data_IF_978185669173
#
_entry.id   IF_978185669173
#
_cell.length_a   1.000
_cell.length_b   1.000
_cell.length_c   1.000
_cell.angle_alpha   90.00
_cell.angle_beta   90.00
_cell.angle_gamma   90.00
#
_symmetry.space_group_name_H-M   'P 1'
#
loop_
_entity.id
_entity.type
_entity.pdbx_description
1 polymer ?
#
# COMPACT_ATOMS: atom_id res chain seq x y z
N UNK A 1 19.43 -31.65 -54.09
CA UNK A 1 19.61 -31.71 -53.18
C UNK A 1 18.51 -30.25 -52.25
N UNK A 2 17.80 -30.25 -51.88
CA UNK A 2 17.23 -29.04 -50.82
C UNK A 2 17.99 -28.32 -50.06
N UNK A 3 18.49 -27.13 -49.85
CA UNK A 3 19.09 -26.88 -48.12
C UNK A 3 17.85 -26.25 -47.83
N UNK A 4 17.39 -27.08 -46.74
CA UNK A 4 16.81 -26.67 -45.71
C UNK A 4 16.95 -25.12 -44.95
N UNK A 5 16.74 -24.29 -45.21
CA UNK A 5 16.57 -22.77 -44.44
C UNK A 5 16.15 -23.13 -42.75
N UNK A 6 17.24 -23.35 -42.04
CA UNK A 6 17.00 -23.16 -40.89
C UNK A 6 16.47 -22.21 -40.17
N UNK A 7 15.00 -21.85 -40.27
CA UNK A 7 14.98 -20.44 -39.67
C UNK A 7 15.11 -20.45 -37.85
N UNK A 8 15.97 -19.68 -37.75
CA UNK A 8 16.39 -19.30 -36.60
C UNK A 8 15.34 -18.67 -35.70
N UNK A 9 14.48 -19.50 -34.68
CA UNK A 9 13.68 -19.12 -33.80
C UNK A 9 14.22 -18.35 -32.54
N UNK A 10 15.23 -17.45 -32.89
CA UNK A 10 16.09 -17.17 -31.62
C UNK A 10 15.35 -15.76 -31.05
N UNK A 11 14.81 -15.41 -32.34
CA UNK A 11 14.06 -13.93 -32.15
C UNK A 11 12.93 -13.73 -31.49
N UNK A 12 12.26 -14.19 -30.96
CA UNK A 12 11.00 -14.21 -30.33
C UNK A 12 11.09 -14.73 -29.04
N UNK A 13 11.92 -14.66 -27.93
CA UNK A 13 12.39 -14.58 -26.58
C UNK A 13 12.26 -13.76 -25.67
N UNK A 14 12.99 -12.70 -26.84
CA UNK A 14 13.55 -11.56 -25.80
C UNK A 14 12.22 -10.64 -24.89
N UNK A 15 11.14 -10.34 -26.13
CA UNK A 15 10.12 -9.06 -26.00
C UNK A 15 9.02 -9.56 -25.17
N UNK A 16 8.95 -11.03 -24.45
CA UNK A 16 7.75 -11.35 -23.00
C UNK A 16 8.12 -10.51 -21.87
N UNK A 17 9.43 -10.23 -21.53
CA UNK A 17 9.31 -9.59 -19.81
C UNK A 17 9.00 -8.49 -20.43
N UNK A 18 8.81 -7.71 -21.13
CA UNK A 18 8.20 -5.82 -20.80
C UNK A 18 6.67 -5.87 -20.98
N UNK A 19 6.16 -7.10 -21.60
CA UNK A 19 4.93 -7.02 -21.47
C UNK A 19 4.12 -7.64 -19.91
N UNK A 20 4.82 -7.88 -19.15
CA UNK A 20 4.19 -8.90 -17.82
C UNK A 20 4.74 -7.89 -16.90
N UNK A 21 4.95 -6.69 -16.67
CA UNK A 21 5.71 -5.97 -15.65
C UNK A 21 4.52 -4.86 -15.66
N UNK A 22 3.63 -5.35 -14.49
CA UNK A 22 2.69 -4.57 -13.77
C UNK A 22 3.05 -3.74 -13.34
N UNK A 23 3.24 -2.09 -14.18
CA UNK A 23 3.44 -1.29 -13.59
C UNK A 23 3.75 -1.05 -12.05
N UNK A 24 4.69 -1.14 -11.34
CA UNK A 24 4.79 -1.12 -9.72
C UNK A 24 3.72 0.07 -9.09
N UNK A 25 3.64 1.25 -9.93
CA UNK A 25 2.81 1.96 -9.32
C UNK A 25 1.11 1.99 -9.29
N UNK A 26 1.19 1.06 -10.31
CA UNK A 26 -0.21 0.67 -10.37
C UNK A 26 -0.60 -0.45 -9.62
N UNK A 27 0.63 -1.62 -9.45
CA UNK A 27 0.30 -2.56 -8.02
C UNK A 27 -0.11 -1.72 -6.82
N UNK A 28 1.06 -0.45 -6.64
CA UNK A 28 1.03 0.16 -5.50
C UNK A 28 -0.66 0.58 -5.09
N UNK A 29 -0.99 1.01 -6.33
CA UNK A 29 -2.47 1.67 -6.03
C UNK A 29 -3.75 1.13 -5.74
N UNK A 30 -3.74 0.12 -6.66
CA UNK A 30 -4.51 -1.79 -6.49
C UNK A 30 -4.54 -1.57 -4.83
N UNK A 31 -3.24 -1.89 -4.40
CA UNK A 31 -3.22 -2.58 -2.94
C UNK A 31 -3.45 -1.66 -1.89
N UNK A 32 -3.51 0.48 -2.50
CA UNK A 32 -4.07 0.98 -1.37
C UNK A 32 -5.60 0.99 -1.41
N UNK A 33 -5.68 0.83 -2.73
CA UNK A 33 -7.28 0.75 -2.79
C UNK A 33 -7.96 -0.35 -2.58
N UNK A 34 -7.66 -1.14 -1.98
CA UNK A 34 -7.90 -2.54 -1.34
C UNK A 34 -8.07 -2.25 -0.08
N UNK A 35 -6.96 -1.84 0.85
CA UNK A 35 -7.02 -1.06 1.96
C UNK A 35 -7.72 0.04 2.18
N UNK A 36 -8.13 0.71 1.68
CA UNK A 36 -8.92 2.04 1.66
C UNK A 36 -10.49 1.98 1.86
N UNK A 37 -10.70 0.68 0.91
CA UNK A 37 -12.00 -0.01 0.83
C UNK A 37 -12.47 -0.80 1.97
N UNK A 38 -11.57 -1.37 2.80
CA UNK A 38 -11.90 -2.24 3.78
C UNK A 38 -11.76 -1.39 4.92
N UNK A 39 -11.09 -0.20 5.04
CA UNK A 39 -11.31 0.86 6.45
C UNK A 39 -12.22 1.54 6.09
N UNK A 40 -13.25 1.72 4.82
CA UNK A 40 -13.91 2.81 4.19
C UNK A 40 -15.92 2.22 5.28
N UNK A 41 -15.28 0.35 4.51
CA UNK A 41 -16.29 -1.06 4.94
C UNK A 41 -17.28 -1.40 6.19
N UNK A 42 -16.05 -0.67 7.16
CA UNK A 42 -15.86 -1.18 8.93
C UNK A 42 -16.49 -0.01 9.20
N UNK A 43 -17.44 -0.08 10.32
CA UNK A 43 -17.22 0.18 11.62
C UNK A 43 -16.02 0.62 11.93
N UNK A 44 -15.63 1.55 12.60
CA UNK A 44 -13.97 2.00 13.27
C UNK A 44 -13.55 0.62 13.68
N UNK A 45 -12.24 0.57 13.43
CA UNK A 45 -11.48 -0.97 14.14
C UNK A 45 -10.75 -1.03 15.16
N UNK A 46 -12.28 -1.68 16.36
CA UNK A 46 -11.63 -1.36 17.58
C UNK A 46 -10.64 -2.09 17.76
N UNK A 47 -9.09 -1.82 18.60
CA UNK A 47 -8.11 -2.39 19.05
C UNK A 47 -8.43 -3.63 19.44
N UNK A 48 -9.66 -3.80 20.44
CA UNK A 48 -9.84 -5.10 20.88
C UNK A 48 -10.44 -6.42 20.05
N UNK A 49 -10.72 -5.60 18.69
CA UNK A 49 -11.24 -6.38 17.77
C UNK A 49 -10.08 -7.19 16.94
N UNK A 50 -9.06 -8.10 17.67
CA UNK A 50 -8.78 -8.92 16.80
C UNK A 50 -8.69 -9.32 15.36
N UNK A 51 -9.74 -9.39 15.15
CA UNK A 51 -10.40 -10.55 13.27
C UNK A 51 -10.01 -8.70 12.73
N UNK A 52 -10.27 -7.81 13.06
CA UNK A 52 -10.55 -6.46 12.51
C UNK A 52 -8.90 -6.16 12.40
N UNK A 53 -8.28 -6.15 13.38
CA UNK A 53 -6.83 -5.47 13.25
C UNK A 53 -5.79 -6.63 12.48
N UNK A 54 -6.10 -7.55 12.55
CA UNK A 54 -5.46 -8.64 11.51
C UNK A 54 -5.62 -8.49 10.28
N UNK A 55 -6.78 -8.20 9.80
CA UNK A 55 -7.45 -7.88 8.10
C UNK A 55 -6.40 -6.74 8.21
N UNK A 56 -6.75 -5.44 8.34
CA UNK A 56 -6.00 -3.96 8.34
C UNK A 56 -5.00 -4.39 8.45
N UNK A 57 -4.26 -4.57 8.97
CA UNK A 57 -2.99 -4.91 9.43
C UNK A 57 -2.19 -5.88 8.34
N UNK A 58 -2.92 -6.76 7.99
CA UNK A 58 -2.37 -7.44 6.63
C UNK A 58 -2.65 -6.44 5.65
N UNK A 59 -3.61 -5.74 4.95
CA UNK A 59 -4.16 -5.24 4.16
C UNK A 59 -2.51 -3.99 3.79
N UNK A 60 -2.46 -3.34 4.95
CA UNK A 60 -1.65 -2.28 5.16
C UNK A 60 -0.08 -2.54 4.93
N UNK A 61 0.10 -4.08 5.08
CA UNK A 61 1.39 -4.45 5.07
C UNK A 61 1.56 -4.77 3.12
N UNK A 62 0.67 -5.88 2.83
CA UNK A 62 0.31 -5.16 1.08
C UNK A 62 0.63 -4.21 0.53
N UNK A 63 0.06 -2.83 0.70
CA UNK A 63 0.45 -1.46 0.27
C UNK A 63 1.97 -1.32 0.65
N UNK A 64 2.12 -1.59 1.47
CA UNK A 64 3.23 -1.41 2.23
C UNK A 64 4.85 -1.79 1.03
N UNK A 65 4.23 -3.12 0.89
CA UNK A 65 5.07 -3.80 -0.07
C UNK A 65 4.90 -3.86 -1.31
N UNK A 66 4.11 -3.04 -1.92
CA UNK A 66 3.87 -2.67 -3.22
C UNK A 66 4.41 -0.98 -3.39
N UNK A 67 4.28 -0.23 -2.35
CA UNK A 67 4.83 0.63 -2.00
C UNK A 67 6.48 0.99 -2.17
N UNK A 68 7.05 -0.09 -1.28
CA UNK A 68 8.44 -0.40 -0.93
C UNK A 68 9.11 -0.44 -2.55
N UNK A 69 8.64 -1.56 -3.32
CA UNK A 69 9.07 -1.53 -4.72
C UNK A 69 8.69 -0.34 -5.81
N UNK A 70 7.79 0.29 -5.76
CA UNK A 70 7.38 1.54 -6.06
C UNK A 70 8.63 2.44 -5.71
N UNK A 71 9.18 2.29 -4.68
CA UNK A 71 10.21 3.32 -4.66
C UNK A 71 11.42 3.28 -5.07
N UNK A 72 11.51 1.85 -5.62
CA UNK A 72 12.89 1.16 -6.48
C UNK A 72 12.61 1.54 -8.24
N UNK A 73 11.57 2.63 -8.57
CA UNK A 73 11.17 2.65 -9.42
C UNK A 73 11.96 3.98 -9.97
N UNK A 74 12.64 4.40 -11.08
CA UNK A 74 13.04 5.96 -11.49
C UNK A 74 11.56 7.08 -11.53
N UNK A 75 10.39 6.35 -11.62
CA UNK A 75 9.15 7.73 -11.61
C UNK A 75 9.21 7.95 -10.61
N UNK A 76 9.23 7.37 -8.89
CA UNK A 76 9.22 7.47 -7.75
C UNK A 76 9.53 8.48 -7.46
N UNK A 77 10.99 8.75 -8.24
CA UNK A 77 11.81 9.68 -7.23
C UNK A 77 11.28 11.36 -7.89
N UNK A 78 10.33 11.51 -9.08
CA UNK A 78 9.47 12.86 -8.94
C UNK A 78 7.87 12.64 -9.31
N UNK A 79 7.64 12.24 -8.70
CA UNK A 79 6.12 11.51 -8.14
C UNK A 79 5.28 12.23 -6.63
N UNK A 80 5.04 12.90 -6.95
CA UNK A 80 3.88 12.99 -5.41
C UNK A 80 3.35 11.77 -4.85
N UNK A 81 3.32 10.43 -5.58
CA UNK A 81 3.31 9.21 -4.94
C UNK A 81 4.14 8.57 -3.94
N UNK A 82 5.55 9.32 -4.37
CA UNK A 82 6.63 8.58 -3.41
C UNK A 82 6.06 9.52 -1.75
N UNK A 83 5.66 10.33 -1.58
CA UNK A 83 5.23 10.46 -0.31
C UNK A 83 3.98 9.80 0.41
N UNK A 84 3.07 9.41 -0.29
CA UNK A 84 1.84 8.76 -0.29
C UNK A 84 2.95 6.82 0.43
N UNK A 85 3.94 6.72 -0.87
CA UNK A 85 4.39 5.40 -0.37
C UNK A 85 5.45 5.17 0.74
N UNK A 86 5.84 6.44 1.42
CA UNK A 86 6.81 5.98 2.80
C UNK A 86 5.94 6.41 4.03
N UNK A 87 4.61 6.94 3.23
CA UNK A 87 3.91 7.34 4.68
C UNK A 87 3.04 6.22 4.96
N UNK A 88 2.97 4.95 3.70
CA UNK A 88 1.88 4.08 4.18
C UNK A 88 2.88 2.90 4.56
N UNK A 89 4.62 2.72 4.32
CA UNK A 89 5.38 1.71 4.21
C UNK A 89 5.37 2.29 6.12
N UNK A 90 5.51 3.77 6.67
CA UNK A 90 6.00 4.16 8.21
C UNK A 90 4.75 3.42 9.14
N UNK A 91 3.58 3.69 8.05
CA UNK A 91 2.24 3.39 9.32
C UNK A 91 1.84 2.10 9.13
N UNK A 92 2.00 1.24 8.42
CA UNK A 92 2.13 -0.51 8.31
C UNK A 92 3.15 -1.16 8.96
N UNK A 93 4.30 -0.30 9.24
CA UNK A 93 5.40 -1.01 10.40
C UNK A 93 4.87 -0.80 11.82
N UNK A 94 4.70 0.81 12.13
CA UNK A 94 4.35 0.89 13.39
C UNK A 94 2.53 0.15 13.79
N UNK A 95 2.32 0.30 13.14
CA UNK A 95 0.73 0.04 13.28
C UNK A 95 0.73 -1.73 13.64
N UNK A 96 1.55 -2.02 12.98
CA UNK A 96 1.95 -3.99 12.98
C UNK A 96 2.70 -3.83 14.58
N UNK A 97 3.76 -3.58 14.93
CA UNK A 97 4.60 -2.83 16.10
C UNK A 97 3.53 -2.79 17.45
N UNK A 98 2.90 -1.90 16.83
CA UNK A 98 2.10 -1.37 18.50
C UNK A 98 0.84 -2.25 18.57
N UNK A 99 0.66 -2.88 17.57
CA UNK A 99 -0.61 -4.03 17.76
C UNK A 99 -0.34 -4.93 18.63
N UNK A 100 0.98 -5.89 18.02
CA UNK A 100 1.94 -6.65 18.78
C UNK A 100 2.51 -6.31 20.33
N UNK A 101 2.64 -4.82 20.28
CA UNK A 101 2.95 -4.60 22.12
C UNK A 101 1.52 -3.98 22.70
N UNK A 102 0.29 -4.14 22.21
CA UNK A 102 -1.00 -4.19 22.66
C UNK A 102 -1.37 -5.17 23.15
N UNK A 103 -1.52 -6.19 22.42
CA UNK A 103 -1.78 -7.83 22.76
C UNK A 103 -1.07 -8.39 23.99
N UNK A 104 0.44 -7.97 23.94
CA UNK A 104 0.81 -8.74 25.46
C UNK A 104 0.74 -7.50 26.32
N UNK A 105 0.55 -6.23 26.11
CA UNK A 105 0.11 -5.40 27.46
C UNK A 105 -1.42 -5.34 27.88
N UNK A 106 -2.44 -5.98 27.52
CA UNK A 106 -4.30 -5.84 27.31
C UNK A 106 -4.30 -6.34 28.92
N UNK A 107 -3.46 -7.75 29.02
CA UNK A 107 -4.26 -8.78 29.90
C UNK A 107 -3.50 -7.89 31.56
N UNK A 108 -2.96 -7.13 31.42
CA UNK A 108 -2.45 -6.14 32.81
C UNK A 108 -2.94 -5.00 32.86
N UNK A 109 -3.36 -3.69 31.96
CA UNK A 109 -3.70 -2.56 31.98
C UNK A 109 -4.28 -2.32 30.41
N UNK A 110 -5.65 -2.89 30.36
CA UNK A 110 -5.81 -2.52 29.08
C UNK A 110 -6.29 -1.40 28.50
N UNK A 111 -6.05 -0.72 29.60
CA UNK A 111 -6.72 1.35 28.87
C UNK A 111 -5.71 1.89 28.92
N UNK A 112 -4.30 1.46 29.49
CA UNK A 112 -2.70 2.18 29.37
C UNK A 112 -2.56 1.12 27.68
N UNK A 113 -2.74 0.44 27.77
CA UNK A 113 -2.46 -0.42 26.69
C UNK A 113 -2.82 -0.18 25.09
N UNK A 114 -4.76 0.24 25.41
CA UNK A 114 -4.80 0.96 24.16
C UNK A 114 -4.62 2.71 24.04
N UNK A 115 -4.46 2.87 24.76
CA UNK A 115 -3.94 4.51 24.67
C UNK A 115 -2.20 4.68 24.42
N UNK A 116 -1.84 3.68 24.38
CA UNK A 116 -0.13 3.44 23.78
C UNK A 116 -0.12 3.20 22.64
N UNK A 117 -1.26 2.15 22.14
CA UNK A 117 -1.57 1.69 20.84
C UNK A 117 -1.89 3.09 20.02
N UNK A 118 -2.53 3.84 20.53
CA UNK A 118 -3.43 5.11 19.74
C UNK A 118 -2.44 6.24 19.21
N UNK A 119 -1.13 6.25 20.58
CA UNK A 119 -0.37 7.50 20.51
C UNK A 119 0.40 7.32 19.42
N UNK A 120 0.89 6.18 18.88
CA UNK A 120 1.53 5.65 18.04
C UNK A 120 0.84 5.90 16.22
N UNK A 121 -0.09 5.08 16.63
CA UNK A 121 -0.69 4.69 15.47
C UNK A 121 -1.44 5.70 14.87
N UNK A 122 -2.21 6.78 15.59
CA UNK A 122 -2.91 7.73 15.08
C UNK A 122 -2.31 8.89 14.58
N UNK A 123 -0.83 9.21 15.01
CA UNK A 123 -0.34 10.25 14.36
C UNK A 123 -0.33 9.80 12.82
N UNK A 124 0.57 8.63 12.62
CA UNK A 124 1.03 8.05 11.53
C UNK A 124 -0.20 7.66 10.30
N UNK A 125 -1.35 7.20 10.74
CA UNK A 125 -2.54 7.30 10.34
C UNK A 125 -2.88 8.81 9.50
N UNK A 126 -2.77 9.71 10.01
CA UNK A 126 -3.55 10.73 9.82
C UNK A 126 -2.13 11.82 9.32
N UNK A 127 -0.99 11.36 9.41
CA UNK A 127 0.45 11.65 7.89
C UNK A 127 -0.57 10.91 6.64
N UNK A 128 -0.31 9.44 6.61
CA UNK A 128 -0.71 9.23 5.36
C UNK A 128 -1.77 9.73 4.68
N UNK A 129 -3.19 10.08 5.60
CA UNK A 129 -4.19 10.08 5.16
C UNK A 129 -3.63 11.48 4.46
N UNK A 130 -3.18 12.47 5.00
CA UNK A 130 -2.95 13.89 4.69
C UNK A 130 -1.68 14.37 3.78
N UNK A 131 -0.70 12.86 3.31
CA UNK A 131 -0.15 12.53 2.10
C UNK A 131 -1.09 12.02 1.05
N UNK A 132 -2.02 11.15 0.93
CA UNK A 132 -2.84 10.69 0.19
C UNK A 132 -3.62 12.13 -0.59
N UNK A 133 -4.60 13.06 0.51
CA UNK A 133 -5.15 13.90 0.16
C UNK A 133 -4.62 15.32 -0.63
N UNK A 134 -3.38 15.13 -0.23
CA UNK A 134 -2.68 16.50 -0.76
C UNK A 134 -2.22 15.66 -2.20
N UNK A 135 -1.78 14.25 -2.97
CA UNK A 135 -1.65 14.43 -3.50
C UNK A 135 -2.52 14.07 -4.83
N UNK A 136 -3.63 13.10 -4.21
CA UNK A 136 -5.49 13.54 -4.96
C UNK A 136 -5.30 15.28 -5.57
N UNK A 137 -5.29 15.56 -4.21
CA UNK A 137 -5.57 17.75 -5.46
C UNK A 137 -4.30 17.81 -5.60
N UNK A 138 -3.26 17.52 -6.32
CA UNK A 138 -2.52 17.99 -6.54
C UNK A 138 -2.37 18.37 -8.00
N UNK A 139 -2.71 17.38 -8.94
CA UNK A 139 -3.10 17.41 -10.42
C UNK A 139 -4.48 16.21 -10.50
N UNK A 140 -5.35 16.58 -12.03
CA UNK A 140 -5.98 16.22 -12.50
C UNK A 140 -6.08 14.42 -12.92
N UNK A 141 -4.24 13.94 -12.84
CA UNK A 141 -4.52 12.87 -13.98
C UNK A 141 -4.14 12.05 -12.27
N UNK A 142 -3.52 12.36 -11.44
CA UNK A 142 -3.30 11.83 -9.82
C UNK A 142 -4.80 11.43 -9.75
N UNK A 143 -5.87 12.43 -9.91
CA UNK A 143 -7.06 11.93 -9.42
C UNK A 143 -8.09 11.15 -9.93
N UNK A 144 -7.09 11.10 -11.33
CA UNK A 144 -8.45 9.90 -12.39
C UNK A 144 -7.88 8.72 -12.00
N UNK A 145 -6.36 8.61 -11.83
CA UNK A 145 -5.44 7.43 -12.08
C UNK A 145 -6.39 6.74 -10.46
N UNK A 146 -6.32 7.29 -9.38
CA UNK A 146 -6.28 6.94 -7.79
C UNK A 146 -8.10 6.28 -8.21
N UNK A 147 -8.98 6.75 -8.84
CA UNK A 147 -10.21 6.54 -8.96
C UNK A 147 -10.74 5.36 -9.48
N UNK A 148 -9.86 4.93 -10.51
CA UNK A 148 -9.60 3.59 -11.19
C UNK A 148 -9.53 2.85 -10.08
N UNK A 149 -8.59 2.55 -9.25
CA UNK A 149 -8.34 1.91 -7.85
C UNK A 149 -9.20 2.04 -6.98
N UNK A 150 -10.17 2.86 -6.81
CA UNK A 150 -10.95 2.77 -6.02
C UNK A 150 -10.82 4.22 -4.67
N UNK A 151 -9.58 4.71 -4.99
CA UNK A 151 -9.41 5.60 -3.94
C UNK A 151 -9.98 7.02 -4.55
N UNK A 152 -11.05 6.96 -3.10
CA UNK A 152 -11.78 8.58 -2.92
C UNK A 152 -11.76 9.27 -1.94
N UNK A 153 -12.45 10.59 -2.40
CA UNK A 153 -11.97 12.04 -1.47
C UNK A 153 -12.25 11.26 0.03
N UNK A 154 -10.99 11.51 0.82
CA UNK A 154 -11.08 11.46 2.24
C UNK A 154 -11.32 12.67 2.96
#
# INVERSE_FOLDING_TARGET
MPIMKRLSLVGLIILMPALLRADEKETMLQALGQFEQAWRSTTPCEVSSNACQTREIWLAQQAAQAADRYLTTPDAKESHWRLVAQSIIKYSQARSEAYAAYVRARNQDPNAAEKAYHSIVDPLEQDFKGQLKATLGSDENSREIAQRFGLVDF
#
